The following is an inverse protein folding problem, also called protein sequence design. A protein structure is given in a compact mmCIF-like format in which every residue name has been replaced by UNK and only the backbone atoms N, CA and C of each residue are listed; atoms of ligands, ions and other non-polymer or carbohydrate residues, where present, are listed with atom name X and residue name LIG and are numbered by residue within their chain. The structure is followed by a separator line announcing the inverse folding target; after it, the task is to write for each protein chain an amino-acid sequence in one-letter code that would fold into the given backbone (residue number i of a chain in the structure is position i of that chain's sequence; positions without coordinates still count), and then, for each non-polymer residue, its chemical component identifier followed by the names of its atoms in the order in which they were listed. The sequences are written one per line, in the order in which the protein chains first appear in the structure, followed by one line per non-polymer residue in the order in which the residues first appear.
data_IF_047745220953
#
_entry.id   IF_047745220953
#
_cell.length_a   1.000
_cell.length_b   1.000
_cell.length_c   1.000
_cell.angle_alpha   90.00
_cell.angle_beta   90.00
_cell.angle_gamma   90.00
#
_symmetry.space_group_name_H-M   'P 1'
#
loop_
_entity.id
_entity.type
_entity.pdbx_description
1 polymer ?
#
# COMPACT_ATOMS: atom_id res chain seq x y z
N UNK A 1 22.17 -37.10 -45.40
CA UNK A 1 20.41 -37.05 -45.84
C UNK A 1 19.90 -36.46 -45.04
N UNK A 2 19.92 -35.26 -45.33
CA UNK A 2 18.97 -34.29 -43.87
C UNK A 2 17.29 -34.32 -44.49
N UNK A 3 17.12 -34.64 -43.24
CA UNK A 3 15.56 -34.39 -42.76
C UNK A 3 15.30 -33.50 -41.89
N UNK A 4 14.06 -32.59 -42.93
CA UNK A 4 13.87 -31.33 -41.93
C UNK A 4 12.21 -31.41 -41.35
N UNK A 5 12.60 -31.10 -40.46
CA UNK A 5 11.52 -30.84 -39.62
C UNK A 5 10.72 -29.65 -40.29
N UNK A 6 9.12 -30.18 -40.55
CA UNK A 6 8.19 -29.21 -40.96
C UNK A 6 7.29 -29.30 -39.70
N UNK A 7 6.56 -28.08 -39.00
CA UNK A 7 6.53 -27.65 -37.63
C UNK A 7 5.08 -27.67 -38.27
N UNK A 8 4.05 -28.41 -36.81
CA UNK A 8 2.69 -28.35 -36.46
C UNK A 8 1.77 -27.06 -37.24
N UNK A 9 2.22 -26.07 -37.20
CA UNK A 9 1.28 -24.78 -38.05
C UNK A 9 0.13 -25.48 -39.08
N UNK A 10 0.32 -26.30 -40.17
CA UNK A 10 0.13 -26.54 -41.12
C UNK A 10 -1.39 -27.32 -41.17
N UNK A 11 -1.65 -28.04 -39.96
CA UNK A 11 -3.01 -28.58 -39.98
C UNK A 11 -4.09 -27.71 -39.42
N UNK A 12 -4.30 -26.16 -38.96
CA UNK A 12 -4.73 -25.68 -38.59
C UNK A 12 -5.40 -24.76 -39.75
N UNK A 13 -4.88 -24.86 -41.18
CA UNK A 13 -5.16 -23.67 -41.80
C UNK A 13 -6.46 -24.35 -42.34
N UNK A 14 -6.45 -25.58 -42.66
CA UNK A 14 -7.63 -26.50 -43.48
C UNK A 14 -8.78 -26.44 -43.21
N UNK A 15 -9.05 -26.10 -41.67
CA UNK A 15 -10.36 -26.25 -41.00
C UNK A 15 -11.24 -24.77 -40.94
N UNK A 16 -10.46 -24.21 -41.39
CA UNK A 16 -10.88 -22.87 -41.55
C UNK A 16 -11.66 -22.05 -43.07
N UNK A 17 -11.77 -22.55 -43.55
CA UNK A 17 -11.88 -22.62 -45.20
C UNK A 17 -13.22 -23.53 -45.29
N UNK A 18 -13.74 -24.09 -44.60
CA UNK A 18 -15.30 -24.93 -44.40
C UNK A 18 -16.24 -24.44 -44.21
N UNK A 19 -16.40 -23.44 -43.55
CA UNK A 19 -17.26 -23.12 -42.94
C UNK A 19 -18.08 -21.31 -43.96
N UNK A 20 -17.25 -21.52 -44.60
CA UNK A 20 -17.32 -19.75 -45.19
C UNK A 20 -18.39 -20.24 -46.17
N UNK A 21 -18.25 -21.04 -46.82
CA UNK A 21 -19.61 -21.87 -48.05
C UNK A 21 -21.10 -21.81 -47.51
N UNK A 22 -22.02 -21.53 -46.68
CA UNK A 22 -22.85 -22.21 -46.35
C UNK A 22 -24.24 -21.13 -45.30
N UNK A 23 -23.44 -19.62 -45.97
CA UNK A 23 -24.17 -18.60 -45.50
C UNK A 23 -24.34 -17.33 -46.56
N UNK A 24 -25.40 -18.19 -47.72
CA UNK A 24 -25.55 -17.66 -48.95
C UNK A 24 -27.04 -18.29 -49.35
N UNK A 25 -27.86 -18.19 -48.73
CA UNK A 25 -29.62 -18.07 -48.93
C UNK A 25 -29.93 -18.24 -47.77
N UNK A 26 -30.96 -17.03 -47.51
CA UNK A 26 -32.25 -16.99 -46.81
C UNK A 26 -32.32 -15.31 -46.09
N UNK A 27 -33.28 -14.72 -46.80
CA UNK A 27 -33.32 -13.10 -46.81
C UNK A 27 -34.65 -13.22 -45.44
N UNK A 28 -34.93 -12.16 -44.10
CA UNK A 28 -35.84 -11.26 -43.95
C UNK A 28 -36.56 -12.14 -42.84
N UNK A 29 -36.70 -11.83 -41.45
CA UNK A 29 -37.82 -11.39 -41.17
C UNK A 29 -37.25 -11.08 -39.87
N UNK A 30 -37.37 -9.54 -38.76
CA UNK A 30 -36.34 -9.41 -37.81
C UNK A 30 -37.28 -10.09 -36.37
N UNK A 31 -36.82 -10.65 -35.63
CA UNK A 31 -36.57 -10.44 -33.91
C UNK A 31 -35.60 -10.88 -33.31
N UNK A 32 -35.24 -9.83 -32.41
CA UNK A 32 -34.29 -9.34 -31.65
C UNK A 32 -33.71 -10.51 -30.61
N UNK A 33 -32.69 -11.21 -30.80
CA UNK A 33 -31.91 -11.59 -29.34
C UNK A 33 -30.73 -10.98 -29.19
N UNK A 34 -30.56 -11.00 -27.95
CA UNK A 34 -29.39 -10.26 -27.38
C UNK A 34 -28.00 -10.87 -27.58
N UNK A 35 -27.23 -10.31 -28.22
CA UNK A 35 -25.92 -10.61 -28.38
C UNK A 35 -25.17 -10.40 -27.34
N UNK A 36 -24.10 -11.87 -27.66
CA UNK A 36 -22.61 -11.89 -27.03
C UNK A 36 -22.71 -12.35 -25.04
N UNK A 37 -23.31 -13.26 -25.20
CA UNK A 37 -22.32 -14.40 -23.55
C UNK A 37 -20.79 -14.41 -24.65
N UNK A 38 -19.96 -13.11 -23.78
CA UNK A 38 -18.75 -12.84 -23.76
C UNK A 38 -18.23 -14.50 -22.78
N UNK A 39 -17.63 -15.44 -23.59
CA UNK A 39 -17.16 -16.20 -22.71
C UNK A 39 -16.04 -16.25 -21.84
N UNK A 40 -16.51 -15.54 -20.49
CA UNK A 40 -15.08 -15.39 -19.19
C UNK A 40 -14.72 -16.62 -19.25
N UNK A 41 -13.26 -16.83 -19.75
CA UNK A 41 -12.54 -17.61 -19.40
C UNK A 41 -12.76 -18.45 -17.52
N UNK A 42 -12.29 -19.16 -16.93
CA UNK A 42 -12.38 -19.10 -15.18
C UNK A 42 -11.18 -17.71 -15.40
N UNK A 43 -11.23 -16.93 -14.48
CA UNK A 43 -10.98 -16.08 -13.40
C UNK A 43 -10.05 -16.96 -12.81
N UNK A 44 -8.64 -17.41 -13.33
CA UNK A 44 -8.10 -18.19 -12.28
C UNK A 44 -7.77 -17.21 -10.82
N UNK A 45 -8.34 -17.68 -9.68
CA UNK A 45 -8.21 -17.02 -8.27
C UNK A 45 -6.89 -16.56 -8.35
N UNK A 46 -6.57 -15.46 -8.11
CA UNK A 46 -5.03 -15.14 -8.28
C UNK A 46 -4.46 -15.75 -6.58
N UNK A 47 -3.57 -16.49 -7.16
CA UNK A 47 -2.73 -17.13 -5.88
C UNK A 47 -2.76 -16.22 -4.19
N UNK A 48 -2.94 -17.02 -3.21
CA UNK A 48 -3.00 -15.95 -2.38
C UNK A 48 -1.09 -15.67 -2.27
N UNK A 49 -1.18 -14.46 -2.39
CA UNK A 49 0.02 -13.84 -1.82
C UNK A 49 0.71 -14.42 -0.48
N UNK A 50 2.03 -14.95 -1.17
CA UNK A 50 2.39 -15.60 0.39
C UNK A 50 2.94 -14.33 1.83
N UNK A 51 2.64 -14.88 2.71
CA UNK A 51 2.93 -13.80 4.04
C UNK A 51 4.10 -13.03 3.94
N UNK A 52 4.49 -12.26 3.38
CA UNK A 52 6.16 -11.29 3.56
C UNK A 52 6.28 -11.25 5.34
N UNK A 53 6.78 -12.34 5.76
CA UNK A 53 6.77 -12.23 7.10
C UNK A 53 7.94 -11.14 7.52
N UNK A 54 8.96 -10.78 6.68
CA UNK A 54 10.00 -10.21 7.11
C UNK A 54 9.19 -8.36 6.95
N UNK A 55 8.29 -8.20 5.52
CA UNK A 55 7.53 -7.14 6.07
C UNK A 55 6.95 -6.70 7.51
N UNK A 56 6.21 -7.63 8.12
CA UNK A 56 6.04 -7.59 9.27
C UNK A 56 6.84 -7.33 10.56
N UNK A 57 7.82 -8.12 10.33
CA UNK A 57 9.44 -8.03 10.68
C UNK A 57 9.82 -6.40 10.88
N UNK A 58 9.60 -6.21 9.96
CA UNK A 58 10.26 -4.60 9.27
C UNK A 58 9.48 -3.58 9.85
N UNK A 59 7.89 -3.67 9.89
CA UNK A 59 7.00 -2.68 10.57
C UNK A 59 7.32 -2.75 12.43
N UNK A 60 7.59 -3.90 13.03
CA UNK A 60 7.37 -4.26 14.44
C UNK A 60 8.89 -3.76 14.68
N UNK A 61 9.89 -3.75 14.04
CA UNK A 61 11.02 -3.02 14.16
C UNK A 61 11.18 -1.82 13.94
N UNK A 62 10.24 -1.10 13.55
CA UNK A 62 10.24 0.78 13.08
C UNK A 62 9.54 1.01 14.05
N UNK A 63 8.49 0.35 14.78
CA UNK A 63 7.97 0.68 15.43
C UNK A 63 8.41 0.75 16.81
N UNK A 64 8.94 -0.58 17.17
CA UNK A 64 9.63 -0.63 18.33
C UNK A 64 11.22 0.65 18.33
N UNK A 65 11.74 0.85 17.02
CA UNK A 65 12.71 2.18 17.25
C UNK A 65 12.50 3.35 17.52
N UNK A 66 10.93 3.87 17.18
CA UNK A 66 10.00 4.86 17.05
C UNK A 66 9.87 4.66 18.65
N UNK A 67 9.12 3.83 19.48
CA UNK A 67 8.89 3.84 21.01
C UNK A 67 10.13 3.99 21.47
N UNK A 68 11.04 3.33 21.41
CA UNK A 68 12.16 3.64 22.06
C UNK A 68 12.85 4.74 21.95
N UNK A 69 12.81 5.48 20.86
CA UNK A 69 13.61 6.56 20.82
C UNK A 69 12.89 7.96 21.27
N UNK A 70 11.57 7.80 21.35
CA UNK A 70 10.54 8.99 22.02
C UNK A 70 10.77 8.61 23.70
N UNK A 71 10.48 7.88 24.39
CA UNK A 71 11.18 7.20 25.54
C UNK A 71 12.17 7.46 25.77
N UNK A 72 13.57 7.39 25.15
CA UNK A 72 14.45 7.70 25.79
C UNK A 72 14.44 9.21 25.34
N UNK A 73 14.06 10.11 25.14
CA UNK A 73 13.84 11.85 24.97
C UNK A 73 13.18 11.85 25.79
N UNK A 74 11.57 11.34 26.43
CA UNK A 74 11.17 11.98 27.43
C UNK A 74 11.45 11.86 28.74
N UNK A 75 12.74 10.95 28.86
CA UNK A 75 13.04 10.64 30.00
C UNK A 75 14.36 11.29 30.25
N UNK A 76 15.19 11.70 29.07
CA UNK A 76 16.36 12.69 29.09
C UNK A 76 16.70 14.16 28.83
N UNK A 77 15.41 14.56 28.64
CA UNK A 77 14.64 15.95 28.17
C UNK A 77 13.79 16.29 28.99
N UNK A 78 13.79 17.81 29.00
CA UNK A 78 12.94 18.42 29.76
C UNK A 78 12.07 19.20 28.57
N UNK A 79 10.91 18.87 28.87
CA UNK A 79 9.65 20.15 27.49
C UNK A 79 10.14 21.35 27.58
N UNK A 80 10.14 21.39 25.25
CA UNK A 80 11.14 22.09 24.53
C UNK A 80 12.68 22.25 25.19
N UNK A 81 12.96 21.50 25.95
CA UNK A 81 14.80 20.96 25.64
C UNK A 81 15.16 21.11 24.61
N UNK A 82 16.45 21.73 23.99
CA UNK A 82 16.99 21.64 22.76
C UNK A 82 18.42 21.87 23.02
N UNK A 83 18.64 20.24 22.54
CA UNK A 83 20.13 19.94 22.39
C UNK A 83 20.91 20.04 21.03
N UNK A 84 22.09 20.75 20.81
CA UNK A 84 22.57 20.95 19.24
C UNK A 84 23.26 19.38 19.12
N UNK A 85 22.95 18.71 18.25
CA UNK A 85 23.89 17.69 17.42
C UNK A 85 24.50 17.98 16.03
N UNK A 86 24.13 18.93 15.48
CA UNK A 86 25.00 20.05 14.50
C UNK A 86 24.92 21.28 14.64
N UNK A 87 25.98 21.87 15.63
CA UNK A 87 25.29 23.19 16.10
C UNK A 87 25.29 24.14 14.42
N UNK A 88 23.71 24.90 14.76
CA UNK A 88 23.26 25.67 13.72
C UNK A 88 22.81 25.45 12.94
N UNK A 89 22.42 23.84 12.42
CA UNK A 89 21.87 23.04 11.67
C UNK A 89 20.65 21.96 12.20
N UNK A 90 21.40 21.12 13.59
CA UNK A 90 19.97 19.97 14.11
C UNK A 90 20.36 20.06 15.24
N UNK A 91 19.20 20.18 15.39
CA UNK A 91 19.06 19.76 17.40
C UNK A 91 17.98 18.32 17.41
N UNK A 92 18.33 18.29 18.68
CA UNK A 92 17.03 17.10 19.30
C UNK A 92 16.11 18.02 20.55
N UNK A 93 14.91 18.78 19.89
CA UNK A 93 13.75 19.44 21.01
C UNK A 93 12.67 18.38 21.28
N UNK A 94 12.61 18.10 22.36
CA UNK A 94 11.39 17.58 23.16
C UNK A 94 10.52 18.16 23.01
N UNK A 95 9.12 17.85 22.11
CA UNK A 95 8.09 18.64 21.64
C UNK A 95 6.86 17.69 21.57
N UNK A 96 5.70 17.77 22.40
CA UNK A 96 4.40 17.28 22.23
C UNK A 96 3.46 17.56 21.46
N UNK A 97 3.18 17.11 20.52
CA UNK A 97 2.31 17.38 19.10
C UNK A 97 1.08 16.96 18.91
N UNK A 98 -0.07 18.13 19.20
CA UNK A 98 -1.59 18.01 19.48
C UNK A 98 -1.99 17.34 17.99
N UNK A 99 -1.21 17.42 16.87
CA UNK A 99 -1.06 17.86 15.47
C UNK A 99 -1.54 19.17 14.90
N UNK A 100 -0.43 19.45 15.53
CA UNK A 100 -0.27 21.01 14.74
C UNK A 100 1.06 20.96 14.00
N UNK A 101 1.11 20.01 13.71
CA UNK A 101 2.56 20.05 12.47
C UNK A 101 2.60 21.29 11.33
N UNK A 102 2.89 22.07 11.00
CA UNK A 102 3.38 22.97 10.17
C UNK A 102 1.96 23.98 10.21
N UNK A 103 1.03 24.49 11.52
CA UNK A 103 0.14 25.32 11.69
C UNK A 103 -1.17 24.71 11.04
N UNK A 104 -1.42 23.54 10.17
CA UNK A 104 -2.15 22.62 9.68
C UNK A 104 -3.22 22.29 10.95
N UNK A 105 -2.85 22.65 12.37
CA UNK A 105 -4.18 22.04 13.06
C UNK A 105 -4.17 22.80 14.25
N UNK A 106 -3.70 24.05 14.18
CA UNK A 106 -3.81 25.37 15.02
C UNK A 106 -4.95 25.50 15.51
N UNK A 107 -6.20 25.38 13.90
CA UNK A 107 -7.57 25.95 14.43
C UNK A 107 -8.48 24.85 14.85
N UNK A 108 -7.71 23.25 15.04
CA UNK A 108 -8.95 22.59 15.24
C UNK A 108 -8.56 22.78 16.74
N UNK A 109 -7.93 23.45 17.70
CA UNK A 109 -7.85 23.20 19.16
C UNK A 109 -7.78 21.49 19.66
N UNK A 110 -8.67 21.33 21.05
CA UNK A 110 -8.54 20.48 21.21
C UNK A 110 -9.38 19.04 20.35
N UNK A 111 -9.81 19.13 19.47
CA UNK A 111 -9.69 18.34 18.52
C UNK A 111 -9.11 17.65 18.15
N UNK A 112 -7.48 18.39 17.69
CA UNK A 112 -6.23 18.01 16.84
C UNK A 112 -6.35 16.20 16.90
N UNK A 113 -5.84 15.85 18.28
CA UNK A 113 -5.19 15.03 18.69
C UNK A 113 -6.09 13.44 18.16
N UNK A 114 -7.86 13.50 18.44
CA UNK A 114 -8.80 12.54 17.97
C UNK A 114 -8.71 12.62 15.93
N UNK A 115 -8.86 13.68 15.40
CA UNK A 115 -8.69 14.07 13.91
C UNK A 115 -7.54 13.38 13.36
N UNK A 116 -6.39 13.73 13.90
CA UNK A 116 -5.17 12.94 13.24
C UNK A 116 -4.87 11.50 13.63
N UNK A 117 -6.33 11.07 15.24
CA UNK A 117 -5.67 9.85 15.20
C UNK A 117 -6.59 9.04 14.41
N UNK A 118 -7.58 9.48 13.90
CA UNK A 118 -8.53 8.72 13.28
C UNK A 118 -7.67 8.80 11.59
N UNK A 119 -7.17 10.04 11.37
CA UNK A 119 -6.18 10.22 9.65
C UNK A 119 -5.46 8.73 9.77
N UNK A 120 -4.91 8.76 11.03
CA UNK A 120 -3.50 7.43 11.45
C UNK A 120 -4.23 6.17 10.71
N UNK A 121 -5.64 5.82 11.59
CA UNK A 121 -5.87 4.93 11.37
C UNK A 121 -6.77 4.19 9.84
N UNK A 122 -6.92 5.43 9.42
CA UNK A 122 -7.52 5.64 7.63
C UNK A 122 -6.13 4.54 7.32
N UNK A 123 -4.85 5.69 7.37
CA UNK A 123 -3.68 5.65 6.53
C UNK A 123 -3.36 3.91 6.58
N UNK A 124 -3.37 3.51 7.95
CA UNK A 124 -2.56 2.40 8.39
C UNK A 124 -3.95 1.60 7.48
N UNK A 125 -5.46 1.50 7.64
CA UNK A 125 -6.11 0.46 7.52
C UNK A 125 -5.83 0.89 5.53
N UNK A 126 -5.82 1.67 4.89
CA UNK A 126 -5.49 1.81 3.20
C UNK A 126 -4.01 1.02 3.18
N UNK A 127 -3.26 1.43 3.82
CA UNK A 127 -1.93 0.18 3.46
C UNK A 127 -1.75 -1.03 3.70
N UNK A 128 -2.43 -1.26 4.80
CA UNK A 128 -2.98 -2.52 5.12
C UNK A 128 -3.13 -3.38 3.92
N UNK A 129 -4.60 -2.67 3.19
CA UNK A 129 -5.67 -3.24 2.52
C UNK A 129 -4.61 -3.29 1.04
N UNK A 130 -3.83 -2.11 0.95
CA UNK A 130 -2.92 -2.29 -0.75
C UNK A 130 -2.12 -3.42 -0.64
N UNK A 131 -1.62 -3.73 0.62
CA UNK A 131 -0.38 -4.49 0.53
C UNK A 131 -1.33 -6.41 0.46
N UNK A 132 -2.25 -6.19 0.99
CA UNK A 132 -3.14 -7.40 0.94
C UNK A 132 -3.50 -7.94 -0.21
N UNK A 133 -3.82 -6.69 -1.01
CA UNK A 133 -4.31 -6.63 -2.32
C UNK A 133 -3.27 -7.02 -3.55
N UNK A 134 -2.04 -6.18 -3.63
CA UNK A 134 -1.15 -5.90 -4.52
C UNK A 134 -0.63 -7.48 -4.69
N UNK A 135 -1.16 -7.93 -5.98
CA UNK A 135 -0.24 -9.30 -6.39
C UNK A 135 0.82 -8.28 -7.66
N UNK A 136 1.59 -7.33 -6.93
CA UNK A 136 2.79 -6.51 -7.61
C UNK A 136 3.96 -7.30 -8.07
N UNK A 137 4.26 -7.54 -9.36
CA UNK A 137 5.22 -9.00 -9.72
C UNK A 137 6.76 -8.05 -10.09
N UNK A 138 6.52 -6.70 -10.06
CA UNK A 138 7.84 -6.34 -10.50
C UNK A 138 8.78 -5.51 -10.03
N UNK A 139 7.78 -4.63 -8.50
CA UNK A 139 8.60 -3.57 -7.65
C UNK A 139 8.68 -3.75 -6.47
N UNK A 140 8.34 -4.93 -6.37
CA UNK A 140 7.88 -5.55 -4.50
C UNK A 140 9.04 -4.99 -3.53
N UNK A 141 10.26 -5.40 -3.84
CA UNK A 141 10.89 -4.99 -2.22
C UNK A 141 10.96 -3.36 -1.75
N UNK A 142 11.46 -2.69 -3.04
CA UNK A 142 11.68 -1.00 -2.35
C UNK A 142 10.02 -0.83 -1.92
N UNK A 143 8.99 -1.43 -3.22
CA UNK A 143 7.54 -0.48 -2.68
C UNK A 143 7.36 -0.99 -1.11
N UNK A 144 7.58 -2.51 -0.75
CA UNK A 144 7.29 -3.30 0.55
C UNK A 144 8.73 -2.20 1.39
N UNK A 145 8.94 -1.96 1.18
CA UNK A 145 10.32 -1.18 1.96
C UNK A 145 9.82 0.41 2.70
N UNK A 146 9.07 1.05 1.39
CA UNK A 146 8.38 2.17 1.54
C UNK A 146 7.91 2.26 2.31
N UNK A 147 6.49 1.29 1.94
CA UNK A 147 5.53 1.28 2.73
C UNK A 147 5.36 0.65 4.36
N UNK A 148 6.46 -0.33 4.61
CA UNK A 148 7.01 -0.90 5.72
C UNK A 148 7.19 0.31 6.59
N UNK A 149 8.22 1.41 6.72
CA UNK A 149 8.65 2.62 6.57
C UNK A 149 7.41 3.44 6.86
N UNK A 150 6.78 3.75 6.31
CA UNK A 150 5.14 4.59 6.24
C UNK A 150 4.24 3.86 7.03
N UNK A 151 3.87 2.58 7.23
CA UNK A 151 2.95 2.27 8.06
C UNK A 151 3.71 2.37 9.69
N UNK A 152 4.79 1.42 9.74
CA UNK A 152 5.56 2.01 10.54
C UNK A 152 5.21 3.48 11.68
N UNK A 153 6.02 4.26 10.88
CA UNK A 153 5.52 5.66 11.63
C UNK A 153 4.24 5.59 11.96
N UNK A 154 3.26 5.40 10.76
CA UNK A 154 1.94 5.91 11.40
C UNK A 154 1.30 5.09 12.41
N UNK A 155 1.78 4.21 12.70
CA UNK A 155 1.69 2.97 13.66
C UNK A 155 2.25 3.96 15.06
N UNK A 156 3.49 4.16 15.19
CA UNK A 156 3.86 4.74 16.49
C UNK A 156 3.24 6.21 16.86
N UNK A 157 2.80 6.84 15.90
CA UNK A 157 2.26 8.26 15.52
C UNK A 157 0.96 8.07 16.08
N UNK A 158 -0.12 6.73 16.02
CA UNK A 158 -0.88 6.16 16.33
C UNK A 158 -1.29 5.73 17.86
N UNK A 159 -0.28 5.29 18.05
CA UNK A 159 0.70 4.59 19.73
C UNK A 159 -0.06 5.80 20.73
N UNK A 160 0.62 6.90 20.46
CA UNK A 160 1.05 8.00 21.08
C UNK A 160 -0.06 8.61 21.48
N UNK A 161 -1.04 8.56 20.24
CA UNK A 161 -2.24 9.15 20.41
C UNK A 161 -3.18 8.60 21.46
N UNK A 162 -3.63 7.52 21.31
CA UNK A 162 -4.09 6.27 22.33
C UNK A 162 -3.58 6.60 23.72
N UNK A 163 -2.54 7.24 23.98
CA UNK A 163 -1.56 7.30 25.44
C UNK A 163 -1.79 8.82 25.67
N UNK A 164 -2.64 9.20 27.19
CA UNK A 164 -2.42 10.55 27.41
C UNK A 164 -1.18 11.03 27.77
N UNK A 165 -1.32 12.12 26.72
CA UNK A 165 -2.16 13.16 27.11
C UNK A 165 -2.45 13.21 25.64
N UNK A 166 -2.73 12.32 24.90
CA UNK A 166 -2.62 12.31 23.33
C UNK A 166 -2.15 13.13 22.45
N UNK A 167 -0.93 13.36 22.53
CA UNK A 167 -0.07 14.13 21.79
C UNK A 167 1.27 13.20 20.95
N UNK A 168 1.29 13.53 20.09
CA UNK A 168 2.81 12.86 19.50
C UNK A 168 3.92 13.41 20.35
N UNK A 169 4.75 12.34 20.34
CA UNK A 169 6.58 13.00 20.90
C UNK A 169 7.39 13.16 19.51
N UNK A 170 7.49 14.64 19.61
CA UNK A 170 8.65 14.51 18.33
C UNK A 170 9.71 15.21 18.95
N UNK A 171 10.98 15.07 18.09
CA UNK A 171 12.43 15.32 18.96
C UNK A 171 13.15 15.72 17.98
N UNK A 172 13.27 15.67 16.58
CA UNK A 172 13.79 16.27 15.64
C UNK A 172 13.63 17.52 14.79
N UNK A 173 14.65 18.49 15.19
CA UNK A 173 15.03 19.85 14.54
C UNK A 173 15.93 20.44 13.99
#
# INVERSE_FOLDING_TARGET
MLIRRETGAARRVIGALAVVREARGAGGASRSAPAGAARAGPDLPAAPAAPAVWFWGLVAAGVALDQITKLVVMWRFELHERVPVIPCFFYLTYVRNPGAAFSLGTSLGKAAPLLFGVLNAVIIGVIVRIRTKAAVATMRRMFDLAMGFVLAGAVGNLIDRLYPPHQVVDFLD
#
